data_IF_632172671533
#
_entry.id   IF_632172671533
#
_cell.length_a   1.000
_cell.length_b   1.000
_cell.length_c   1.000
_cell.angle_alpha   90.00
_cell.angle_beta   90.00
_cell.angle_gamma   90.00
#
_symmetry.space_group_name_H-M   'P 1'
#
loop_
_entity.id
_entity.type
_entity.pdbx_description
1 polymer ?
#
# COMPACT_ATOMS: atom_id res chain seq x y z
N UNK A 1 -1.17 -13.79 15.63
CA UNK A 1 -1.39 -12.42 16.35
C UNK A 1 -2.52 -12.94 16.97
N UNK A 2 -3.73 -13.72 16.92
CA UNK A 2 -4.80 -14.07 17.16
C UNK A 2 -5.20 -14.46 18.52
N UNK A 3 -3.81 -15.71 18.69
CA UNK A 3 -3.48 -16.58 19.99
C UNK A 3 -2.80 -15.71 21.14
N UNK A 4 -2.76 -14.15 20.85
CA UNK A 4 -3.09 -13.30 22.13
C UNK A 4 -1.32 -13.61 22.60
N UNK A 5 -0.24 -14.10 22.14
CA UNK A 5 1.00 -14.90 22.40
C UNK A 5 1.67 -13.45 22.48
N UNK A 6 1.80 -12.87 21.54
CA UNK A 6 2.78 -11.50 21.15
C UNK A 6 2.19 -10.46 21.80
N UNK A 7 1.12 -10.54 22.88
CA UNK A 7 0.54 -9.45 23.25
C UNK A 7 0.13 -7.88 22.47
N UNK A 8 -0.37 -6.69 22.70
CA UNK A 8 -1.04 -5.96 21.84
C UNK A 8 0.23 -5.64 20.94
N UNK A 9 0.09 -5.16 19.69
CA UNK A 9 0.85 -4.45 18.74
C UNK A 9 1.34 -2.80 19.52
N UNK A 10 2.00 -2.40 19.06
CA UNK A 10 2.74 -1.77 19.71
C UNK A 10 3.57 -0.95 18.50
N UNK A 11 4.01 -1.56 17.81
CA UNK A 11 4.94 -0.93 16.37
C UNK A 11 4.57 -1.97 15.20
N UNK A 12 4.22 -1.75 14.26
CA UNK A 12 4.20 -2.25 12.89
C UNK A 12 5.10 -1.44 11.51
N UNK A 13 5.63 -2.27 10.86
CA UNK A 13 6.25 -1.70 9.50
C UNK A 13 5.83 -2.54 8.63
N UNK A 14 5.47 -2.06 7.32
CA UNK A 14 5.01 -2.84 6.15
C UNK A 14 6.11 -2.42 4.99
N UNK A 15 5.98 -2.91 4.27
CA UNK A 15 7.14 -1.93 3.07
C UNK A 15 6.60 -3.33 1.81
N UNK A 16 6.45 -2.24 0.79
CA UNK A 16 6.34 -2.79 -0.96
C UNK A 16 7.24 -2.17 -1.66
N UNK A 17 8.16 -3.00 -2.36
CA UNK A 17 9.24 -2.63 -3.64
C UNK A 17 8.83 -3.09 -4.47
N UNK A 18 8.40 -2.35 -5.50
CA UNK A 18 8.34 -3.17 -7.13
C UNK A 18 8.76 -1.99 -8.19
N UNK A 19 10.24 -2.50 -7.69
CA UNK A 19 10.96 -1.23 -8.98
C UNK A 19 10.52 -2.21 -10.75
N UNK A 20 10.13 -1.06 -11.80
CA UNK A 20 10.30 -1.17 -13.09
C UNK A 20 11.03 -0.47 -13.62
N UNK A 21 11.37 -0.93 -14.68
CA UNK A 21 11.95 -0.36 -16.13
C UNK A 21 10.95 0.87 -16.43
N UNK A 22 12.08 2.04 -17.49
CA UNK A 22 11.34 2.38 -18.06
C UNK A 22 10.19 2.48 -19.04
N UNK A 23 10.55 1.03 -20.00
CA UNK A 23 10.01 0.62 -20.70
C UNK A 23 8.85 -0.16 -20.06
N UNK A 24 8.72 -0.89 -19.02
CA UNK A 24 7.92 -1.30 -18.04
C UNK A 24 6.86 -0.31 -17.98
N UNK A 25 7.57 0.49 -17.28
CA UNK A 25 6.59 1.94 -16.61
C UNK A 25 5.56 2.73 -17.72
N UNK A 26 6.30 2.66 -19.47
CA UNK A 26 5.64 3.15 -20.33
C UNK A 26 4.77 2.13 -20.90
N UNK A 27 4.83 0.95 -20.72
CA UNK A 27 3.69 -0.11 -21.21
C UNK A 27 2.64 -0.07 -20.61
N UNK A 28 2.74 0.01 -19.02
CA UNK A 28 2.10 0.12 -18.26
C UNK A 28 1.07 1.33 -18.16
N UNK A 29 1.18 2.39 -18.80
CA UNK A 29 0.35 3.51 -18.50
C UNK A 29 1.25 4.51 -20.12
N UNK A 30 0.28 3.87 -20.90
CA UNK A 30 0.00 4.68 -22.33
C UNK A 30 -1.03 5.74 -22.28
N UNK A 31 -0.15 6.85 -22.90
CA UNK A 31 -0.82 7.97 -23.09
C UNK A 31 -0.41 8.85 -22.27
N UNK A 32 -0.04 10.73 -22.22
CA UNK A 32 0.16 11.18 -21.34
C UNK A 32 -0.71 11.53 -20.41
N UNK A 33 -2.28 11.31 -20.42
CA UNK A 33 -3.34 11.35 -19.51
C UNK A 33 -3.36 10.09 -18.82
N UNK A 34 -2.66 9.13 -18.85
CA UNK A 34 -3.02 7.57 -18.74
C UNK A 34 -2.76 7.83 -16.75
N UNK A 35 -3.72 7.69 -16.16
CA UNK A 35 -3.91 7.69 -14.71
C UNK A 35 -2.57 7.41 -13.95
N UNK A 36 -2.31 5.90 -13.95
CA UNK A 36 -1.12 6.07 -13.55
C UNK A 36 -0.11 6.74 -13.75
N UNK A 37 0.21 8.12 -14.79
CA UNK A 37 1.47 8.37 -15.03
C UNK A 37 1.28 9.84 -13.86
N UNK A 38 -0.23 10.00 -13.50
CA UNK A 38 -0.72 10.92 -12.24
C UNK A 38 -0.78 10.59 -10.55
N UNK A 39 -0.40 8.76 -10.95
CA UNK A 39 -0.52 8.38 -9.60
C UNK A 39 0.42 8.45 -8.56
N UNK A 40 -0.31 9.43 -7.11
CA UNK A 40 0.77 9.59 -6.08
C UNK A 40 1.48 8.47 -5.78
N UNK A 41 2.81 8.45 -5.05
CA UNK A 41 3.28 7.14 -4.50
C UNK A 41 2.52 6.81 -2.91
N UNK A 42 2.03 8.02 -2.13
CA UNK A 42 1.34 7.25 -1.26
C UNK A 42 -0.34 6.17 -1.64
N UNK A 43 -0.86 6.70 -2.79
CA UNK A 43 -2.00 5.84 -2.72
C UNK A 43 -1.44 4.54 -3.11
N UNK A 44 -0.35 4.02 -2.98
CA UNK A 44 0.29 2.48 -2.88
C UNK A 44 0.08 1.89 -1.95
N UNK A 45 -0.41 2.54 -0.81
CA UNK A 45 -0.19 2.22 0.55
C UNK A 45 -1.01 0.99 1.10
N UNK A 46 -1.61 0.83 0.30
CA UNK A 46 -2.57 -0.51 0.38
C UNK A 46 -1.69 -1.74 0.24
N UNK A 47 -0.84 -2.25 -0.37
CA UNK A 47 0.41 -3.12 -0.23
C UNK A 47 1.21 -3.11 0.99
N UNK A 48 1.00 -2.20 1.63
CA UNK A 48 1.97 -2.12 2.28
C UNK A 48 0.89 -1.88 4.19
N UNK A 49 0.23 -1.13 4.10
CA UNK A 49 -0.77 -1.07 5.30
C UNK A 49 -1.10 -2.06 5.69
N UNK A 50 -2.49 -2.76 4.33
CA UNK A 50 -3.37 -3.73 4.63
C UNK A 50 -3.16 -5.43 5.11
N UNK A 51 -2.19 -5.57 5.14
CA UNK A 51 -1.42 -6.56 5.95
C UNK A 51 -1.61 -6.08 7.78
N UNK A 52 -0.70 -5.31 7.86
CA UNK A 52 -0.98 -4.50 9.09
C UNK A 52 -2.54 -4.18 9.67
N UNK A 53 -3.33 -3.69 9.05
CA UNK A 53 -4.58 -3.82 9.47
C UNK A 53 -5.64 -5.22 9.61
N UNK A 54 -4.72 -5.79 8.84
CA UNK A 54 -5.79 -7.36 9.15
C UNK A 54 -5.24 -8.13 10.39
N UNK A 55 -3.89 -7.88 10.14
CA UNK A 55 -3.19 -8.79 11.27
C UNK A 55 -3.73 -8.23 12.71
N UNK A 56 -3.76 -7.06 13.23
CA UNK A 56 -3.85 -6.15 14.22
C UNK A 56 -5.16 -5.91 14.46
N UNK A 57 -6.31 -5.95 13.33
CA UNK A 57 -7.34 -5.66 13.57
C UNK A 57 -7.42 -3.69 13.71
N UNK A 58 -6.48 -3.42 13.68
CA UNK A 58 -6.53 -1.67 13.66
C UNK A 58 -6.46 -1.05 12.99
N UNK A 59 -7.08 0.01 13.17
CA UNK A 59 -7.35 1.35 12.44
C UNK A 59 -6.63 2.73 12.00
N UNK A 60 -5.92 2.68 10.98
CA UNK A 60 -5.01 4.01 11.34
C UNK A 60 -5.70 5.44 11.59
N UNK A 61 -5.46 6.09 12.41
CA UNK A 61 -5.93 7.68 13.08
C UNK A 61 -5.51 9.23 12.35
N UNK A 62 -4.44 8.96 12.27
CA UNK A 62 -3.55 10.09 12.08
C UNK A 62 -2.19 9.55 11.53
N UNK A 63 -1.43 10.44 10.17
CA UNK A 63 -0.89 9.82 9.13
C UNK A 63 0.46 11.37 8.88
N UNK A 64 1.51 11.39 9.01
CA UNK A 64 2.47 12.02 8.48
C UNK A 64 3.24 11.02 7.14
N UNK A 65 3.55 12.30 6.26
CA UNK A 65 4.49 11.47 4.88
C UNK A 65 5.77 12.38 4.67
N UNK A 66 6.32 11.47 3.83
CA UNK A 66 7.59 12.25 3.39
C UNK A 66 7.54 11.54 2.44
N UNK A 67 8.07 12.35 1.08
CA UNK A 67 8.47 11.64 -0.19
C UNK A 67 9.88 12.06 -0.49
N UNK A 68 10.65 10.53 -1.19
CA UNK A 68 11.74 11.35 -1.88
C UNK A 68 11.18 11.37 -3.47
N UNK A 69 12.12 12.56 -3.67
CA UNK A 69 12.01 13.27 -4.72
C UNK A 69 13.07 12.80 -5.81
N UNK A 70 12.86 12.18 -6.93
CA UNK A 70 14.26 11.49 -7.53
C UNK A 70 13.91 11.36 -8.97
N UNK A 71 13.33 12.51 -9.69
CA UNK A 71 12.91 12.66 -11.24
C UNK A 71 13.64 11.94 -12.16
N UNK A 72 14.90 11.96 -12.15
CA UNK A 72 16.02 11.53 -13.05
C UNK A 72 16.22 9.61 -13.02
N UNK A 73 15.39 9.16 -12.02
CA UNK A 73 15.24 7.41 -12.18
C UNK A 73 14.12 7.53 -13.26
N UNK A 74 13.20 8.83 -13.87
CA UNK A 74 12.58 8.58 -14.37
C UNK A 74 12.11 8.88 -15.81
N UNK A 75 13.42 9.21 -16.15
CA UNK A 75 13.95 9.94 -17.65
C UNK A 75 13.19 8.65 -18.58
N UNK A 76 13.07 9.32 -19.67
CA UNK A 76 11.97 8.47 -20.41
C UNK A 76 11.11 8.02 -20.37
N UNK A 77 10.09 8.70 -19.41
CA UNK A 77 8.85 8.23 -19.26
C UNK A 77 7.53 9.48 -19.39
N UNK A 78 6.72 8.90 -19.10
CA UNK A 78 5.49 10.40 -19.66
C UNK A 78 5.06 10.65 -17.97
N UNK A 79 5.58 9.61 -16.60
CA UNK A 79 5.41 9.79 -15.37
C UNK A 79 5.31 11.20 -14.75
N UNK A 80 4.24 11.92 -14.31
CA UNK A 80 4.54 13.38 -13.54
C UNK A 80 4.52 13.26 -12.73
N UNK A 81 4.87 12.39 -11.68
CA UNK A 81 5.10 11.97 -10.00
C UNK A 81 6.57 11.86 -10.09
N UNK A 82 6.96 12.60 -9.89
CA UNK A 82 9.03 12.68 -9.39
C UNK A 82 9.35 12.04 -8.24
N UNK A 83 8.72 11.80 -7.67
CA UNK A 83 8.50 11.03 -6.18
C UNK A 83 9.08 9.79 -6.86
N UNK A 84 9.76 8.95 -6.27
CA UNK A 84 10.41 7.90 -6.34
C UNK A 84 9.72 6.81 -5.04
N UNK A 85 9.68 7.50 -3.39
CA UNK A 85 8.87 6.41 -2.81
C UNK A 85 8.71 7.71 -1.90
N UNK A 86 7.39 7.36 -0.73
CA UNK A 86 7.08 7.95 0.53
C UNK A 86 7.19 7.00 1.38
N UNK A 87 7.46 7.76 2.66
CA UNK A 87 7.68 6.81 3.86
C UNK A 87 6.42 7.66 4.71
N UNK A 88 5.68 6.40 5.21
CA UNK A 88 4.46 7.38 6.16
C UNK A 88 4.19 6.48 6.85
N UNK A 89 4.02 7.59 8.10
CA UNK A 89 4.02 6.74 9.39
C UNK A 89 2.34 7.08 10.05
N UNK A 90 1.82 6.19 10.53
CA UNK A 90 0.35 6.26 11.04
C UNK A 90 0.65 5.84 12.68
N UNK A 91 -0.38 7.00 13.43
CA UNK A 91 -0.76 6.81 14.33
C UNK A 91 -2.19 5.90 14.15
N UNK A 92 -2.23 4.69 15.10
CA UNK A 92 -3.43 3.90 14.77
C UNK A 92 -4.33 4.06 16.12
N UNK A 93 -5.78 3.57 16.01
CA UNK A 93 -6.60 4.35 17.06
C UNK A 93 -6.43 3.73 18.46
N UNK A 94 -5.01 2.76 18.69
CA UNK A 94 -4.89 1.73 20.08
C UNK A 94 -3.92 2.50 20.26
N UNK A 95 -3.07 3.36 19.42
CA UNK A 95 -2.10 4.16 20.07
C UNK A 95 -0.61 3.53 19.86
N UNK A 96 -0.75 2.49 18.81
CA UNK A 96 0.40 2.44 18.00
C UNK A 96 0.39 2.82 17.24
N UNK A 97 1.83 2.53 16.79
CA UNK A 97 2.19 3.00 15.22
C UNK A 97 2.59 2.06 14.01
N UNK A 98 2.12 2.58 13.21
CA UNK A 98 2.90 1.61 11.72
C UNK A 98 3.36 2.53 10.73
N UNK A 99 4.88 1.78 10.50
CA UNK A 99 5.69 3.28 9.56
C UNK A 99 5.65 1.91 8.56
N UNK A 100 4.91 2.62 7.01
CA UNK A 100 4.75 1.85 5.94
C UNK A 100 5.46 2.72 5.15
N UNK A 101 5.48 1.73 3.70
CA UNK A 101 6.49 3.02 2.28
C UNK A 101 5.23 2.71 1.26
N UNK A 102 4.94 3.71 0.74
CA UNK A 102 4.14 4.21 -0.54
C UNK A 102 5.14 3.43 -1.46
N UNK A 103 4.44 2.83 -2.15
CA UNK A 103 4.78 2.07 -3.96
C UNK A 103 6.54 2.30 -4.39
N UNK A 104 7.48 1.74 -3.31
CA UNK A 104 8.83 1.90 -3.74
C UNK A 104 8.84 1.93 -5.08
N UNK A 105 9.39 2.55 -6.38
CA UNK A 105 9.76 2.13 -7.39
C UNK A 105 11.54 2.01 -7.15
N UNK A 106 11.68 1.58 -6.66
CA UNK A 106 13.40 1.82 -6.12
C UNK A 106 13.47 -0.02 -5.69
N UNK A 107 14.97 -0.51 -5.19
CA UNK A 107 15.82 -1.49 -4.57
C UNK A 107 15.40 -2.71 -5.03
N UNK A 108 15.59 -3.76 -4.83
CA UNK A 108 15.05 -5.26 -4.86
C UNK A 108 13.57 -5.34 -4.94
N UNK A 109 12.75 -5.87 -5.34
CA UNK A 109 11.12 -6.40 -5.69
C UNK A 109 11.21 -7.15 -3.88
N UNK A 110 10.33 -7.09 -2.96
CA UNK A 110 9.90 -7.57 -1.74
C UNK A 110 9.19 -6.61 -1.23
N UNK A 111 8.31 -8.02 -0.33
CA UNK A 111 7.11 -7.26 0.61
C UNK A 111 7.74 -7.98 1.61
N UNK A 112 7.51 -6.73 2.68
CA UNK A 112 8.31 -7.20 4.01
C UNK A 112 7.25 -6.72 5.26
N UNK A 113 6.72 -6.96 6.21
CA UNK A 113 5.86 -6.92 7.49
C UNK A 113 6.27 -7.53 8.67
N UNK A 114 6.63 -6.45 9.86
CA UNK A 114 7.21 -6.58 10.66
C UNK A 114 5.97 -6.31 12.00
N UNK A 115 5.45 -7.14 12.96
CA UNK A 115 4.65 -6.50 13.79
C UNK A 115 5.18 -7.30 15.24
N UNK A 116 5.59 -5.75 16.04
CA UNK A 116 5.94 -5.43 17.14
C UNK A 116 4.91 -5.35 18.31
N UNK A 117 4.99 -6.47 19.08
CA UNK A 117 4.27 -6.53 20.50
C UNK A 117 4.68 -6.49 21.61
N UNK A 118 4.24 -6.38 22.62
CA UNK A 118 4.28 -6.25 24.25
C UNK A 118 5.43 -7.60 24.16
N UNK A 119 4.91 -8.76 23.90
CA UNK A 119 5.58 -9.89 24.28
C UNK A 119 6.77 -10.17 23.12
N UNK A 120 6.97 -9.97 22.33
CA UNK A 120 7.87 -10.25 21.28
C UNK A 120 7.68 -9.74 19.47
N UNK A 121 7.83 -10.21 18.76
CA UNK A 121 7.56 -10.14 17.45
C UNK A 121 7.66 -11.16 16.61
N UNK A 122 6.65 -10.80 15.04
CA UNK A 122 6.98 -11.82 13.69
C UNK A 122 6.80 -10.80 12.87
N UNK A 123 7.76 -11.10 11.78
CA UNK A 123 7.96 -10.69 10.92
C UNK A 123 8.45 -11.60 9.28
N UNK A 124 7.48 -11.40 8.14
CA UNK A 124 7.81 -12.41 7.35
C UNK A 124 9.35 -12.37 6.93
N UNK A 125 10.25 -13.32 6.73
CA UNK A 125 11.57 -13.68 6.25
C UNK A 125 11.41 -12.73 4.45
N UNK A 126 12.71 -11.90 4.67
CA UNK A 126 13.25 -11.22 3.66
C UNK A 126 13.06 -11.78 2.46
N UNK A 127 12.54 -12.04 1.41
CA UNK A 127 13.25 -12.97 0.27
C UNK A 127 12.33 -14.35 0.18
N UNK A 128 11.28 -13.74 1.33
CA UNK A 128 10.46 -15.05 1.37
C UNK A 128 8.72 -15.05 2.12
N UNK A 129 7.57 -14.72 0.98
CA UNK A 129 5.95 -14.60 1.51
C UNK A 129 5.62 -16.08 2.74
N UNK A 130 6.23 -16.90 1.97
CA UNK A 130 5.89 -18.51 3.00
C UNK A 130 6.26 -18.79 4.28
N UNK A 131 7.23 -17.78 4.45
CA UNK A 131 7.63 -18.15 6.03
C UNK A 131 8.02 -16.76 6.72
N UNK A 132 7.29 -17.18 8.29
CA UNK A 132 7.29 -16.22 9.64
C UNK A 132 8.20 -16.48 10.62
N UNK A 133 9.35 -15.23 10.71
CA UNK A 133 10.04 -15.55 11.76
C UNK A 133 8.97 -15.12 12.90
N UNK A 134 8.92 -15.38 14.39
CA UNK A 134 8.62 -15.33 15.23
C UNK A 134 9.76 -15.31 16.60
N UNK A 135 9.49 -14.19 17.26
CA UNK A 135 10.49 -14.25 18.61
C UNK A 135 9.89 -13.37 19.90
N UNK A 136 10.19 -14.11 21.18
CA UNK A 136 9.65 -13.28 22.19
C UNK A 136 10.80 -12.89 22.50
N UNK A 137 10.72 -12.18 23.41
CA UNK A 137 11.31 -11.89 24.73
C UNK A 137 11.74 -12.67 25.69
N UNK A 138 12.89 -12.83 25.95
CA UNK A 138 13.29 -13.94 26.49
C UNK A 138 12.70 -14.47 28.52
N UNK A 139 11.96 -13.21 28.62
CA UNK A 139 11.32 -13.32 30.24
C UNK A 139 9.46 -13.62 29.36
N UNK A 140 9.06 -13.66 28.21
CA UNK A 140 7.84 -13.37 27.89
C UNK A 140 7.50 -14.77 27.10
N UNK A 141 8.87 -15.49 27.05
CA UNK A 141 8.33 -16.91 26.17
C UNK A 141 6.88 -18.09 26.40
N UNK A 142 5.57 -17.94 25.80
CA UNK A 142 4.89 -18.93 26.34
C UNK A 142 5.19 -20.64 25.97
N UNK A 143 4.15 -20.91 27.13
CA UNK A 143 4.45 -22.20 27.09
C UNK A 143 5.17 -23.23 26.04
N UNK A 144 5.80 -24.42 25.78
CA UNK A 144 5.84 -24.92 24.80
C UNK A 144 6.24 -24.13 23.45
N UNK A 145 6.87 -23.10 23.30
CA UNK A 145 7.22 -21.89 22.60
C UNK A 145 8.70 -22.45 22.34
N UNK A 146 9.58 -21.86 21.51
CA UNK A 146 10.56 -21.50 21.47
C UNK A 146 10.98 -19.85 21.86
N UNK A 147 11.87 -19.55 22.15
CA UNK A 147 12.41 -17.75 21.98
C UNK A 147 12.52 -17.57 20.82
N UNK A 148 12.76 -18.26 19.71
CA UNK A 148 13.17 -17.70 18.49
C UNK A 148 12.62 -18.77 17.53
N UNK A 149 11.61 -19.21 16.50
CA UNK A 149 11.21 -19.94 15.41
C UNK A 149 11.06 -19.18 14.23
N UNK A 150 11.07 -19.85 13.20
CA UNK A 150 10.45 -19.71 11.81
C UNK A 150 9.78 -20.92 11.61
N UNK A 151 8.25 -20.21 11.06
CA UNK A 151 7.37 -21.61 10.20
C UNK A 151 7.23 -21.31 9.00
N UNK A 152 6.36 -22.03 8.54
CA UNK A 152 5.77 -21.68 7.21
C UNK A 152 4.58 -21.57 7.39
N UNK A 153 4.07 -20.46 6.69
CA UNK A 153 2.52 -19.52 6.47
C UNK A 153 1.80 -20.86 5.46
N UNK A 154 0.41 -20.77 6.73
CA UNK A 154 -0.34 -21.32 5.66
C UNK A 154 -1.42 -20.30 5.83
N UNK A 155 -1.94 -20.03 4.28
CA UNK A 155 -3.31 -19.01 4.41
C UNK A 155 -4.62 -19.76 4.93
N UNK A 156 -5.02 -20.75 4.14
CA UNK A 156 -5.89 -21.72 4.80
C UNK A 156 -5.80 -23.23 4.99
N UNK A 157 -6.22 -23.88 5.63
CA UNK A 157 -6.30 -25.50 6.19
C UNK A 157 -7.04 -26.35 5.27
N UNK A 158 -6.65 -25.69 3.87
CA UNK A 158 -8.08 -26.36 2.77
C UNK A 158 -7.12 -26.34 1.61
N UNK A 159 -6.21 -28.05 1.29
CA UNK A 159 -5.30 -27.93 0.40
C UNK A 159 -5.94 -27.81 -1.14
N UNK A 160 -7.73 -28.36 -1.19
CA UNK A 160 -8.08 -28.12 -2.27
C UNK A 160 -8.29 -26.18 -3.01
N UNK A 161 -8.92 -25.49 -2.30
CA UNK A 161 -8.96 -24.29 -2.47
C UNK A 161 -7.37 -23.52 -2.22
N UNK A 162 -6.60 -23.89 -1.65
CA UNK A 162 -5.09 -23.46 -2.27
C UNK A 162 -4.27 -23.72 -3.36
N UNK A 163 -4.97 -24.62 -3.87
CA UNK A 163 -4.49 -25.22 -5.54
C UNK A 163 -5.19 -24.98 -6.59
N UNK A 164 -6.42 -24.57 -5.77
CA UNK A 164 -6.97 -23.31 -6.68
C UNK A 164 -6.73 -21.89 -7.16
N UNK A 165 -6.36 -21.18 -5.58
CA UNK A 165 -5.68 -19.79 -5.60
C UNK A 165 -4.47 -19.92 -6.05
N UNK A 166 -3.65 -21.19 -6.11
CA UNK A 166 -2.22 -20.91 -6.96
C UNK A 166 -1.80 -20.99 -8.05
N UNK A 167 -3.31 -21.20 -9.09
CA UNK A 167 -3.86 -21.50 -10.58
C UNK A 167 -3.92 -19.74 -10.41
N UNK A 168 -3.63 -19.10 -9.83
CA UNK A 168 -4.54 -17.07 -10.40
C UNK A 168 -3.45 -16.49 -9.98
N UNK A 169 -3.51 -15.24 -10.46
CA UNK A 169 -1.95 -13.98 -10.07
C UNK A 169 -2.39 -13.73 -8.97
N UNK A 170 -0.87 -12.51 -8.43
CA UNK A 170 -0.64 -12.29 -7.51
C UNK A 170 -0.64 -13.32 -6.73
N UNK A 171 0.16 -14.63 -6.20
CA UNK A 171 0.42 -15.46 -5.39
C UNK A 171 -0.93 -16.28 -4.90
N UNK A 172 -2.15 -16.06 -5.82
CA UNK A 172 -3.27 -16.77 -5.27
C UNK A 172 -4.00 -15.33 -4.96
N UNK A 173 -4.04 -14.37 -4.76
CA UNK A 173 -4.51 -12.95 -4.14
C UNK A 173 -5.71 -13.09 -4.87
N UNK A 174 -5.72 -13.07 -6.42
CA UNK A 174 -6.86 -13.14 -7.22
C UNK A 174 -8.05 -13.62 -6.97
N UNK A 175 -7.52 -15.17 -6.77
CA UNK A 175 -8.80 -15.85 -6.07
C UNK A 175 -9.46 -15.28 -5.10
N UNK A 176 -8.44 -15.38 -3.96
CA UNK A 176 -8.98 -15.51 -2.83
C UNK A 176 -9.64 -13.80 -2.81
N UNK A 177 -9.45 -12.65 -3.27
CA UNK A 177 -10.58 -12.12 -3.29
C UNK A 177 -12.10 -12.01 -3.62
N UNK A 178 -12.14 -12.37 -4.98
CA UNK A 178 -13.29 -13.36 -5.73
C UNK A 178 -13.89 -14.10 -4.35
N UNK A 179 -13.09 -15.35 -4.10
CA UNK A 179 -13.77 -16.15 -3.20
C UNK A 179 -14.79 -15.80 -1.96
N UNK A 180 -13.83 -14.71 -1.17
CA UNK A 180 -14.50 -13.79 -0.27
C UNK A 180 -15.45 -13.08 -0.68
N UNK A 181 -15.35 -12.30 -1.69
CA UNK A 181 -16.77 -11.68 -2.29
C UNK A 181 -18.11 -12.51 -2.30
N UNK A 182 -17.68 -13.68 -3.27
CA UNK A 182 -18.79 -14.43 -3.66
C UNK A 182 -19.47 -15.56 -2.11
N UNK A 183 -18.14 -15.38 -0.93
CA UNK A 183 -19.12 -15.87 0.30
C UNK A 183 -19.97 -14.49 1.00
N UNK A 184 -19.23 -13.48 0.76
CA UNK A 184 -20.31 -12.32 1.33
C UNK A 184 -21.71 -13.04 0.47
N UNK A 185 -21.75 -12.56 -0.76
CA UNK A 185 -22.91 -12.88 -1.34
C UNK A 185 -23.61 -13.92 -1.27
N UNK A 186 -22.95 -15.56 -0.48
CA UNK A 186 -23.89 -16.32 -1.00
C UNK A 186 -24.04 -16.92 0.79
N UNK A 187 -23.42 -16.19 1.38
CA UNK A 187 -23.34 -16.99 3.10
C UNK A 187 -23.46 -15.66 4.15
N UNK A 188 -23.83 -14.31 3.40
CA UNK A 188 -23.57 -13.48 4.36
C UNK A 188 -22.54 -13.26 5.04
N UNK A 189 -21.16 -13.59 5.14
CA UNK A 189 -20.45 -13.85 5.58
C UNK A 189 -19.41 -12.31 4.84
N UNK A 190 -18.95 -11.38 5.81
CA UNK A 190 -19.02 -10.09 5.99
C UNK A 190 -17.20 -9.84 5.39
N UNK A 191 -16.60 -9.90 4.48
CA UNK A 191 -15.25 -10.00 4.21
C UNK A 191 -14.06 -8.89 5.53
N UNK A 192 -13.10 -9.01 5.79
CA UNK A 192 -12.08 -8.34 6.74
C UNK A 192 -12.18 -6.51 6.22
N UNK A 193 -11.81 -6.53 4.64
CA UNK A 193 -11.98 -5.41 4.44
C UNK A 193 -13.17 -5.22 3.75
N UNK A 194 -14.74 -4.93 4.11
CA UNK A 194 -15.38 -3.62 4.12
C UNK A 194 -15.36 -2.38 3.70
N UNK A 195 -16.56 -2.05 3.10
CA UNK A 195 -16.06 -0.49 2.85
C UNK A 195 -15.41 0.47 3.53
N UNK A 196 -15.81 0.42 5.11
CA UNK A 196 -15.20 1.37 6.01
C UNK A 196 -14.04 1.13 5.96
N UNK A 197 -13.43 0.19 6.66
CA UNK A 197 -12.17 -0.63 6.45
C UNK A 197 -11.21 -0.20 4.96
N UNK A 198 -11.35 -0.35 3.77
CA UNK A 198 -11.37 0.02 2.52
C UNK A 198 -11.38 1.90 2.40
N UNK A 199 -12.22 1.84 2.77
CA UNK A 199 -12.65 3.43 2.80
C UNK A 199 -10.88 4.69 3.74
N UNK A 200 -10.89 3.82 4.89
CA UNK A 200 -10.27 4.42 5.66
C UNK A 200 -8.82 4.43 5.37
N UNK A 201 -8.22 2.76 4.50
CA UNK A 201 -6.90 3.03 4.41
C UNK A 201 -7.04 3.63 3.10
N UNK A 202 -7.77 4.06 1.93
CA UNK A 202 -7.98 4.87 1.23
C UNK A 202 -7.64 6.23 1.24
N UNK A 203 -8.72 6.38 2.51
CA UNK A 203 -8.68 8.22 3.16
C UNK A 203 -7.01 8.49 3.75
N UNK A 204 -6.32 7.42 4.59
CA UNK A 204 -5.03 7.58 4.84
C UNK A 204 -4.07 8.23 3.94
N UNK A 205 -3.77 6.94 2.62
CA UNK A 205 -3.25 7.50 1.57
C UNK A 205 -3.25 9.01 0.82
N UNK A 206 -4.61 9.37 1.06
CA UNK A 206 -5.45 10.45 0.53
C UNK A 206 -4.12 12.22 1.59
N UNK A 207 -4.41 11.71 2.58
CA UNK A 207 -3.96 12.08 3.55
C UNK A 207 -2.56 12.21 3.76
N UNK A 208 -1.72 10.93 3.45
CA UNK A 208 -0.28 10.76 3.39
C UNK A 208 0.18 11.88 2.48
N UNK A 209 -0.51 11.53 1.16
CA UNK A 209 -0.11 12.81 0.14
C UNK A 209 -0.65 14.45 0.49
N UNK A 210 -0.99 14.89 1.06
CA UNK A 210 -1.42 16.24 1.54
C UNK A 210 -0.45 16.42 2.61
N UNK A 211 -0.17 15.65 3.35
CA UNK A 211 1.27 15.56 4.71
C UNK A 211 2.28 15.58 3.67
N UNK A 212 2.29 14.79 2.99
CA UNK A 212 4.03 15.19 2.11
C UNK A 212 4.04 16.38 1.06
N UNK A 213 3.36 17.02 0.76
CA UNK A 213 3.17 17.81 0.61
C UNK A 213 2.70 19.32 0.91
N UNK A 214 2.85 19.22 2.53
CA UNK A 214 3.18 20.17 3.35
C UNK A 214 3.82 20.27 4.33
N UNK A 215 4.91 19.74 3.55
CA UNK A 215 6.32 19.44 4.49
C UNK A 215 6.62 18.31 5.54
N UNK A 216 5.59 17.37 5.85
CA UNK A 216 5.42 16.01 6.38
C UNK A 216 4.28 16.57 8.00
N UNK A 217 3.65 17.66 7.41
CA UNK A 217 2.37 17.96 8.64
C UNK A 217 1.41 16.96 9.02
N UNK A 218 1.46 16.50 10.40
CA UNK A 218 0.37 15.82 10.64
C UNK A 218 -0.75 15.81 10.22
N UNK A 219 -1.66 14.77 9.38
CA UNK A 219 -3.54 15.04 8.79
C UNK A 219 -4.03 13.89 9.84
N UNK A 220 -4.90 14.34 10.80
CA UNK A 220 -6.09 13.37 10.82
C UNK A 220 -6.85 12.32 9.73
N UNK A 221 -7.12 11.14 9.75
CA UNK A 221 -7.44 10.44 8.62
C UNK A 221 -9.41 10.46 9.22
N UNK A 222 -9.93 10.97 8.25
CA UNK A 222 -11.66 10.68 8.89
C UNK A 222 -12.23 9.41 9.19
N UNK A 223 -13.35 9.73 10.11
CA UNK A 223 -13.47 8.48 10.21
C UNK A 223 -15.13 8.02 9.39
N UNK A 224 -15.35 7.51 8.21
CA UNK A 224 -16.28 7.60 7.68
C UNK A 224 -17.55 6.36 8.45
N UNK A 225 -17.10 5.95 9.44
CA UNK A 225 -18.25 5.53 9.92
C UNK A 225 -19.02 6.20 10.18
N UNK A 226 -18.81 7.72 11.11
CA UNK A 226 -19.03 8.92 11.55
C UNK A 226 -20.04 9.78 10.36
N UNK A 227 -21.38 10.01 10.48
CA UNK A 227 -21.94 10.20 9.70
C UNK A 227 -21.52 12.19 9.43
N UNK A 228 -21.19 12.41 10.53
CA UNK A 228 -20.93 13.95 11.04
C UNK A 228 -19.25 13.96 10.32
N UNK A 229 -18.44 13.19 10.31
CA UNK A 229 -16.95 13.58 9.47
C UNK A 229 -17.17 13.11 8.42
N UNK A 230 -18.04 12.41 7.74
CA UNK A 230 -18.41 12.73 6.43
C UNK A 230 -19.05 13.19 5.85
N UNK A 231 -19.92 14.31 6.56
CA UNK A 231 -20.89 15.46 5.82
C UNK A 231 -19.78 16.57 5.80
N UNK A 232 -18.05 16.94 6.29
CA UNK A 232 -17.51 17.68 6.14
C UNK A 232 -16.56 17.15 4.63
N UNK A 233 -16.38 15.92 4.42
CA UNK A 233 -16.17 15.44 3.34
C UNK A 233 -16.67 15.68 1.99
N UNK A 234 -18.07 15.80 1.85
CA UNK A 234 -19.16 15.32 0.68
C UNK A 234 -18.49 16.35 -0.36
N UNK A 235 -17.44 17.76 -0.12
CA UNK A 235 -17.84 18.69 -1.18
C UNK A 235 -16.24 18.76 -1.27
N UNK A 236 -15.02 17.66 -1.10
CA UNK A 236 -13.83 17.65 -1.17
C UNK A 236 -13.32 16.80 -2.18
N UNK A 237 -13.19 17.84 -3.55
CA UNK A 237 -13.34 17.20 -5.18
C UNK A 237 -11.89 17.77 -5.23
N UNK A 238 -10.89 17.67 -4.53
CA UNK A 238 -9.02 17.60 -4.99
C UNK A 238 -9.03 16.48 -5.65
N UNK A 239 -8.03 16.50 -6.62
CA UNK A 239 -7.82 15.17 -7.36
C UNK A 239 -6.30 15.31 -7.97
N UNK A 240 -5.45 14.31 -7.78
CA UNK A 240 -4.31 14.74 -8.31
C UNK A 240 -4.17 13.74 -9.71
N UNK A 241 -5.71 13.42 -9.98
CA UNK A 241 -5.77 12.78 -11.41
C UNK A 241 -6.14 13.97 -12.44
N UNK A 242 -5.78 14.31 -13.58
CA UNK A 242 -6.12 14.83 -14.84
C UNK A 242 -7.60 14.80 -14.97
N UNK A 243 -8.42 15.94 -15.19
CA UNK A 243 -9.67 16.01 -16.28
C UNK A 243 -9.11 15.80 -17.73
N UNK A 244 -10.18 15.62 -18.56
CA UNK A 244 -10.21 15.61 -20.00
C UNK A 244 -9.10 16.66 -20.66
N UNK A 245 -9.02 18.11 -19.91
CA UNK A 245 -8.10 18.76 -20.14
C UNK A 245 -6.33 18.66 -19.74
N UNK A 246 -6.32 17.65 -18.85
CA UNK A 246 -5.01 17.81 -18.25
C UNK A 246 -5.10 18.45 -17.19
N UNK A 247 -5.97 18.96 -16.70
CA UNK A 247 -5.86 20.00 -15.39
C UNK A 247 -6.43 18.63 -14.13
N UNK A 248 -5.48 19.35 -13.08
CA UNK A 248 -5.77 18.31 -11.65
C UNK A 248 -5.78 19.97 -10.96
N UNK A 249 -6.77 19.57 -9.53
CA UNK A 249 -7.35 20.26 -8.37
C UNK A 249 -6.03 20.61 -7.11
N UNK A 250 -5.50 19.46 -7.53
CA UNK A 250 -4.05 19.61 -6.38
C UNK A 250 -2.78 18.50 -7.47
N UNK A 251 -1.75 19.12 -6.79
CA UNK A 251 -0.40 18.53 -7.37
C UNK A 251 -0.08 16.92 -7.25
N UNK A 252 -0.14 15.83 -7.92
CA UNK A 252 0.40 14.33 -8.07
C UNK A 252 1.58 14.27 -7.39
N UNK A 253 2.33 14.71 -6.60
CA UNK A 253 3.52 14.53 -6.08
C UNK A 253 4.18 16.12 -5.33
N UNK A 254 5.10 15.35 -4.33
CA UNK A 254 5.67 16.49 -3.24
C UNK A 254 6.23 17.70 -3.94
N UNK A 255 6.76 18.24 -5.31
CA UNK A 255 7.36 19.34 -5.89
C UNK A 255 6.45 19.68 -7.05
N UNK A 256 5.43 19.98 -7.06
CA UNK A 256 4.13 20.66 -7.59
C UNK A 256 4.76 21.05 -8.82
N UNK A 257 5.75 21.73 -9.64
CA UNK A 257 6.19 22.17 -10.54
C UNK A 257 7.28 20.95 -11.25
N UNK A 258 7.21 19.96 -10.82
CA UNK A 258 7.53 18.78 -11.64
C UNK A 258 7.07 18.55 -12.91
N UNK A 259 7.47 18.36 -13.95
CA UNK A 259 7.26 18.11 -15.43
C UNK A 259 8.12 17.04 -16.28
N UNK A 260 8.16 16.34 -16.82
CA UNK A 260 8.77 15.20 -17.68
C UNK A 260 8.74 16.16 -18.86
N UNK A 261 10.09 16.19 -19.22
CA UNK A 261 10.86 16.77 -20.32
C UNK A 261 10.12 16.56 -21.70
N UNK A 262 10.10 17.54 -22.93
CA UNK A 262 9.79 17.14 -24.13
C UNK A 262 10.58 15.65 -24.99
N UNK A 263 11.99 15.42 -24.23
CA UNK A 263 12.26 14.56 -24.91
C UNK A 263 12.16 12.96 -24.14
N UNK A 264 11.61 13.56 -22.67
CA UNK A 264 11.08 11.92 -22.10
C UNK A 264 9.36 11.98 -22.41
N UNK A 265 8.75 12.44 -23.57
CA UNK A 265 7.56 12.48 -23.72
C UNK A 265 7.70 11.86 -24.95
N UNK A 266 8.54 12.33 -26.19
CA UNK A 266 8.96 12.09 -27.44
C UNK A 266 8.95 10.35 -27.24
N UNK A 267 10.19 9.89 -25.76
CA UNK A 267 10.63 8.94 -26.00
C UNK A 267 9.68 7.94 -25.68
N UNK A 268 8.33 8.06 -25.06
CA UNK A 268 7.44 7.06 -24.38
C UNK A 268 6.70 7.27 -25.03
N UNK A 269 5.98 8.35 -26.22
CA UNK A 269 5.66 7.77 -27.52
C UNK A 269 6.32 7.56 -28.52
N UNK A 270 7.26 7.22 -28.63
CA UNK A 270 7.82 6.35 -29.42
C UNK A 270 7.69 4.46 -29.34
N UNK A 271 8.16 4.26 -27.87
CA UNK A 271 7.40 3.73 -27.41
C UNK A 271 6.48 2.77 -27.28
N UNK A 272 5.38 3.50 -27.24
CA UNK A 272 3.84 3.38 -27.57
C UNK A 272 3.72 2.98 -29.10
N UNK A 273 3.77 3.79 -29.59
CA UNK A 273 4.18 3.35 -31.09
C UNK A 273 4.30 2.07 -31.65
N UNK A 274 5.83 1.93 -31.44
CA UNK A 274 6.25 0.54 -31.78
C UNK A 274 5.64 -0.76 -31.02
N UNK A 275 4.96 -0.40 -29.99
CA UNK A 275 4.15 -1.56 -28.96
C UNK A 275 2.79 -1.43 -29.94
N UNK A 276 2.55 -0.77 -30.61
CA UNK A 276 0.97 -1.09 -31.19
C UNK A 276 -0.23 -0.05 -30.19
N UNK A 277 0.45 0.58 -29.55
CA UNK A 277 -0.56 0.51 -28.46
C UNK A 277 -1.63 1.87 -28.34
N UNK A 278 -2.51 1.96 -28.42
CA UNK A 278 -3.69 2.78 -28.44
C UNK A 278 -3.96 3.68 -27.09
N UNK A 279 -3.91 5.18 -27.41
CA UNK A 279 -3.97 6.04 -26.40
C UNK A 279 -4.63 7.42 -26.46
#
# INVERSE_FOLDING_TARGET
>A
YDSGKMGRALYCEGEYNHPVTVHDKNMLSPGKLHWRNWLPRPYYITHALAPVLHITGNTPKKVNCKSVFAPETLKGTACRVGDLLSIILCEMEDGSLARVTGCAAWGGHGNWYRICGEKGNMENVRGSLEQVRVQYNSWNIPEGEEEVSTRDAKWYDNEQLNELAAKTGHGGGDYWVCYHFVKYLTEDVEPFFNVYRSVSLSAAAIMALRSSQNGGTEYIIPDFTNEEERKQWENDHESPFPDENGQTTMPCCSHPDYMPTDEDFAHAEEEWQEAGLKY
#
